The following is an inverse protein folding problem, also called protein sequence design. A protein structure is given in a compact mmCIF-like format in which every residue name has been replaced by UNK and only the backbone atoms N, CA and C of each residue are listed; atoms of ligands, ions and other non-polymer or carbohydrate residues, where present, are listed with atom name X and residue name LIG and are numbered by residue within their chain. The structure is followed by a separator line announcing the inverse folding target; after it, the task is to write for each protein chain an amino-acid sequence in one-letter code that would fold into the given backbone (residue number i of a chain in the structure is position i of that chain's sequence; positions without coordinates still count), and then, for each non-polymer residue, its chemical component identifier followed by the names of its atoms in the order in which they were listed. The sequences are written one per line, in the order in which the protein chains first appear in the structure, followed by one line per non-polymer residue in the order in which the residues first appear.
data_IF_998312572843
#
_entry.id   IF_998312572843
#
_cell.length_a   1.000
_cell.length_b   1.000
_cell.length_c   1.000
_cell.angle_alpha   90.00
_cell.angle_beta   90.00
_cell.angle_gamma   90.00
#
_symmetry.space_group_name_H-M   'P 1'
#
loop_
_entity.id
_entity.type
_entity.pdbx_description
1 polymer ?
#
# COMPACT_ATOMS: atom_id res chain seq x y z
N UNK A 1 26.23 -53.16 1.14
CA UNK A 1 26.86 -51.60 1.18
C UNK A 1 25.98 -50.39 0.06
N UNK A 2 25.21 -49.69 0.65
CA UNK A 2 24.52 -49.18 0.31
C UNK A 2 24.44 -47.12 0.84
N UNK A 3 24.81 -46.80 -0.58
CA UNK A 3 25.77 -45.66 0.03
C UNK A 3 24.36 -44.67 -0.05
N UNK A 4 23.95 -44.48 0.67
CA UNK A 4 23.06 -43.51 1.30
C UNK A 4 23.38 -41.63 0.39
N UNK A 5 23.65 -41.30 -0.53
CA UNK A 5 23.18 -39.92 -1.01
C UNK A 5 22.49 -38.90 -0.54
N UNK A 6 23.00 -37.90 0.64
CA UNK A 6 21.96 -37.04 1.34
C UNK A 6 22.26 -36.04 -0.03
N UNK A 7 20.86 -35.88 -0.64
CA UNK A 7 20.91 -34.66 -1.30
C UNK A 7 20.08 -33.71 -0.42
N UNK A 8 21.20 -32.68 0.10
CA UNK A 8 20.79 -31.42 0.83
C UNK A 8 20.18 -30.41 -0.91
N UNK A 9 19.08 -30.24 -0.77
CA UNK A 9 18.26 -29.51 -1.81
C UNK A 9 18.53 -28.18 -0.98
N UNK A 10 19.51 -27.32 -1.26
CA UNK A 10 19.50 -25.89 -1.01
C UNK A 10 18.15 -25.18 -1.57
N UNK A 11 16.97 -25.08 -0.98
CA UNK A 11 16.30 -24.57 -1.39
C UNK A 11 16.68 -22.87 -0.94
N UNK A 12 17.64 -22.27 -1.86
CA UNK A 12 17.62 -21.06 -1.70
C UNK A 12 16.13 -20.78 -2.36
N UNK A 13 15.51 -20.19 -1.29
CA UNK A 13 14.57 -19.12 -1.55
C UNK A 13 15.28 -17.82 -1.67
N UNK A 14 14.56 -17.74 -3.58
CA UNK A 14 14.46 -16.62 -4.26
C UNK A 14 13.63 -15.65 -3.87
N UNK A 15 13.51 -14.96 -2.99
CA UNK A 15 13.10 -13.92 -2.38
C UNK A 15 13.38 -12.85 -3.78
N UNK A 16 12.35 -12.78 -4.79
CA UNK A 16 12.37 -12.01 -5.94
C UNK A 16 12.41 -10.43 -5.43
N UNK A 17 13.28 -9.65 -5.14
CA UNK A 17 13.55 -8.76 -4.35
C UNK A 17 13.85 -7.76 -6.00
N UNK A 18 12.33 -7.52 -6.12
CA UNK A 18 11.45 -6.70 -6.94
C UNK A 18 12.49 -5.17 -7.18
N UNK A 19 12.28 -5.10 -5.93
CA UNK A 19 12.89 -3.75 -5.32
C UNK A 19 13.83 -3.57 -4.54
N UNK A 20 14.71 -2.14 -4.25
CA UNK A 20 15.53 -2.12 -3.26
C UNK A 20 14.53 -2.12 -1.65
N UNK A 21 15.46 -3.13 -0.48
CA UNK A 21 15.42 -2.96 0.68
C UNK A 21 16.51 -2.99 1.39
N UNK A 22 16.56 -2.38 2.97
CA UNK A 22 17.55 -2.61 3.47
C UNK A 22 18.16 -3.92 3.96
N UNK A 23 17.64 -4.74 3.55
CA UNK A 23 18.27 -6.28 3.58
C UNK A 23 18.57 -7.07 2.36
N UNK A 24 18.54 -5.74 1.56
CA UNK A 24 19.52 -6.58 -0.05
C UNK A 24 21.03 -7.17 0.39
N UNK A 25 21.33 -8.33 -0.63
CA UNK A 25 22.37 -8.76 -0.03
C UNK A 25 23.85 -7.38 -0.58
N UNK A 26 23.67 -6.53 -1.46
CA UNK A 26 24.67 -5.48 -1.29
C UNK A 26 24.59 -4.33 -0.30
N UNK A 27 23.44 -5.04 0.30
CA UNK A 27 23.24 -3.76 1.61
C UNK A 27 24.06 -4.01 3.16
N UNK A 28 25.36 -4.56 2.91
CA UNK A 28 26.14 -5.01 3.97
C UNK A 28 26.28 -4.41 5.03
N UNK A 29 25.72 -4.81 6.48
CA UNK A 29 25.24 -4.86 7.39
C UNK A 29 26.46 -5.06 8.34
N UNK A 30 27.45 -5.20 7.80
CA UNK A 30 28.80 -5.08 8.74
C UNK A 30 29.37 -3.61 8.92
N UNK A 31 28.68 -2.79 8.96
CA UNK A 31 29.49 -1.73 9.64
C UNK A 31 29.92 -1.36 10.96
N UNK A 32 30.57 -1.58 11.55
CA UNK A 32 30.93 -1.30 13.32
C UNK A 32 30.34 -0.29 13.88
N UNK A 33 29.71 0.39 12.86
CA UNK A 33 29.52 2.60 13.47
C UNK A 33 27.91 1.89 13.68
N UNK A 34 27.76 2.17 14.65
CA UNK A 34 26.10 1.78 15.47
C UNK A 34 25.47 3.61 14.72
N UNK A 35 25.04 3.38 13.17
CA UNK A 35 24.24 4.07 12.51
C UNK A 35 23.07 3.40 12.43
N UNK A 36 21.73 3.84 12.68
CA UNK A 36 20.16 4.21 12.31
C UNK A 36 20.68 4.85 11.05
N UNK A 37 21.88 5.47 10.49
CA UNK A 37 21.54 6.56 9.24
C UNK A 37 21.27 5.91 8.18
N UNK A 38 20.29 6.00 7.31
CA UNK A 38 20.23 5.77 5.99
C UNK A 38 21.23 5.83 4.87
N UNK A 39 21.67 5.66 3.93
CA UNK A 39 22.34 5.20 3.19
C UNK A 39 21.79 6.31 2.05
N UNK A 40 22.67 7.38 1.12
CA UNK A 40 23.09 7.90 0.42
C UNK A 40 22.48 7.31 -0.81
N UNK A 41 21.95 7.54 -1.47
CA UNK A 41 21.61 6.90 -3.00
C UNK A 41 22.95 6.77 -3.40
N UNK A 42 24.09 7.57 -3.86
CA UNK A 42 25.40 7.03 -4.44
C UNK A 42 26.07 5.90 -3.37
N UNK A 43 25.79 6.21 -2.00
CA UNK A 43 26.49 4.95 -1.10
C UNK A 43 25.71 3.45 -1.43
N UNK A 44 24.66 3.49 -2.13
CA UNK A 44 24.04 2.16 -1.94
C UNK A 44 24.04 1.53 -3.71
N UNK A 45 24.46 2.70 -4.68
CA UNK A 45 24.73 2.61 -6.00
C UNK A 45 26.64 1.81 -6.02
N UNK A 46 27.15 2.02 -5.15
CA UNK A 46 28.52 1.88 -4.85
C UNK A 46 28.20 0.34 -4.68
N UNK A 47 27.79 0.02 -3.29
CA UNK A 47 27.66 -1.14 -2.47
C UNK A 47 26.71 -1.81 -3.56
N UNK A 48 25.74 -1.63 -4.76
CA UNK A 48 25.49 -2.79 -5.38
C UNK A 48 26.44 -3.15 -6.68
N UNK A 49 27.28 -2.01 -6.91
CA UNK A 49 28.31 -1.94 -8.05
C UNK A 49 29.07 -3.14 -7.71
N UNK A 50 30.01 -3.06 -6.70
CA UNK A 50 30.63 -4.14 -5.98
C UNK A 50 30.25 -5.30 -5.99
N UNK A 51 29.06 -5.40 -5.34
CA UNK A 51 28.35 -6.90 -5.17
C UNK A 51 28.49 -7.00 -6.64
N UNK A 52 27.78 -6.71 -7.78
CA UNK A 52 27.94 -7.13 -8.98
C UNK A 52 28.81 -7.35 -10.30
N UNK A 53 30.34 -6.89 -9.48
CA UNK A 53 31.44 -7.21 -10.09
C UNK A 53 31.73 -8.40 -10.92
N UNK A 54 31.64 -9.56 -10.09
CA UNK A 54 31.87 -10.92 -10.48
C UNK A 54 30.59 -11.94 -10.35
N UNK A 55 29.15 -11.16 -11.02
CA UNK A 55 27.99 -12.01 -10.84
C UNK A 55 27.86 -11.82 -11.99
N UNK A 56 26.56 -12.93 -12.65
CA UNK A 56 26.12 -12.86 -14.03
C UNK A 56 25.06 -11.82 -13.52
N UNK A 57 24.98 -10.71 -14.46
CA UNK A 57 24.12 -9.67 -14.68
C UNK A 57 22.58 -9.83 -15.72
N UNK A 58 23.05 -11.08 -16.05
CA UNK A 58 21.66 -12.03 -16.67
C UNK A 58 20.59 -12.58 -16.44
N UNK A 59 21.02 -13.33 -15.52
CA UNK A 59 20.52 -14.31 -14.43
C UNK A 59 18.83 -13.81 -14.40
N UNK A 60 17.89 -14.35 -14.79
CA UNK A 60 16.43 -13.81 -14.46
C UNK A 60 16.17 -14.02 -12.89
N UNK A 61 15.51 -13.09 -12.03
CA UNK A 61 14.98 -12.75 -11.11
C UNK A 61 16.23 -12.27 -10.29
N UNK A 62 17.29 -12.19 -10.45
CA UNK A 62 18.54 -11.60 -9.58
C UNK A 62 18.60 -10.48 -8.91
N UNK A 63 17.58 -9.44 -9.08
CA UNK A 63 17.45 -8.48 -8.49
C UNK A 63 18.34 -7.08 -9.43
N UNK A 64 18.96 -7.70 -10.29
CA UNK A 64 20.00 -6.68 -11.14
C UNK A 64 19.04 -5.41 -11.64
N UNK A 65 18.20 -5.87 -12.85
CA UNK A 65 17.07 -4.75 -13.49
C UNK A 65 16.07 -4.13 -12.96
N UNK A 66 15.60 -5.06 -11.52
CA UNK A 66 14.87 -4.25 -10.71
C UNK A 66 15.51 -2.79 -10.14
N UNK A 67 16.76 -3.34 -9.49
CA UNK A 67 17.45 -2.04 -8.65
C UNK A 67 17.89 -0.88 -9.74
N UNK A 68 18.23 -1.47 -11.22
CA UNK A 68 18.66 -0.44 -11.79
C UNK A 68 17.56 0.54 -12.60
N UNK A 69 16.41 0.27 -12.24
CA UNK A 69 15.09 0.83 -12.71
C UNK A 69 14.99 1.98 -11.71
N UNK A 70 14.85 1.36 -10.57
CA UNK A 70 14.61 1.92 -9.06
C UNK A 70 15.87 3.07 -8.90
N UNK A 71 17.11 2.75 -9.15
CA UNK A 71 18.24 3.96 -9.11
C UNK A 71 17.86 5.15 -10.24
N UNK A 72 17.02 4.85 -11.41
CA UNK A 72 17.16 5.55 -12.66
C UNK A 72 15.75 6.77 -12.21
N UNK A 73 14.58 5.99 -11.61
CA UNK A 73 13.67 6.94 -10.57
C UNK A 73 13.84 7.74 -9.69
N UNK A 74 15.18 7.25 -8.90
CA UNK A 74 15.43 7.54 -7.38
C UNK A 74 16.34 8.52 -7.44
N UNK A 75 17.26 8.91 -8.25
CA UNK A 75 18.39 9.33 -8.06
C UNK A 75 18.28 11.14 -8.52
N UNK A 76 17.24 11.28 -9.35
CA UNK A 76 16.89 12.99 -9.28
C UNK A 76 15.60 12.80 -8.20
N UNK A 77 14.92 12.02 -7.14
CA UNK A 77 14.37 12.29 -5.40
C UNK A 77 15.40 12.53 -4.65
N UNK A 78 16.46 13.34 -4.36
CA UNK A 78 17.00 13.06 -3.11
C UNK A 78 16.90 14.32 -3.16
N UNK A 79 17.09 14.53 -1.83
CA UNK A 79 18.03 15.72 -1.07
C UNK A 79 19.15 16.28 -1.24
N UNK A 80 19.56 17.32 -1.11
CA UNK A 80 20.75 18.24 -0.96
C UNK A 80 22.09 17.30 -0.35
N UNK A 81 21.61 16.37 0.17
CA UNK A 81 22.46 15.67 1.20
C UNK A 81 23.00 14.59 0.14
N UNK A 82 21.87 13.81 -0.47
CA UNK A 82 22.01 12.54 -1.62
C UNK A 82 21.27 11.43 -0.51
N UNK A 83 20.22 12.03 -0.10
CA UNK A 83 19.34 11.01 1.08
C UNK A 83 18.01 10.85 0.00
N UNK A 84 17.56 9.32 0.15
CA UNK A 84 16.04 9.82 -0.55
C UNK A 84 15.13 10.54 0.56
N UNK A 85 14.62 11.30 -0.56
CA UNK A 85 13.10 11.89 0.02
C UNK A 85 12.19 11.61 0.89
N UNK A 86 12.16 11.81 1.99
CA UNK A 86 11.26 10.64 2.81
C UNK A 86 9.77 11.35 2.48
N UNK A 87 8.38 10.38 3.03
CA UNK A 87 7.10 10.98 2.69
C UNK A 87 6.59 11.83 3.23
N UNK A 88 7.28 12.53 4.63
CA UNK A 88 7.05 13.70 4.89
C UNK A 88 7.16 14.60 3.87
N UNK A 89 8.86 14.93 4.24
CA UNK A 89 9.38 15.78 2.98
C UNK A 89 8.91 15.95 1.88
N UNK A 90 8.26 14.84 1.45
CA UNK A 90 7.34 15.36 -0.25
C UNK A 90 6.60 15.50 0.00
N UNK A 91 5.80 15.49 1.04
CA UNK A 91 3.80 15.84 1.77
C UNK A 91 4.46 17.24 1.79
N UNK A 92 5.25 17.27 2.76
CA UNK A 92 5.41 19.38 3.04
C UNK A 92 5.91 19.84 1.74
N UNK A 93 6.97 19.59 0.99
CA UNK A 93 7.19 20.20 -0.22
C UNK A 93 6.03 20.24 -1.67
N UNK A 94 5.27 19.68 -1.36
CA UNK A 94 3.68 19.53 -2.30
C UNK A 94 3.07 20.29 -1.52
N UNK A 95 2.64 20.10 -0.70
CA UNK A 95 1.99 21.98 0.55
C UNK A 95 2.47 23.19 0.03
N UNK A 96 3.61 23.13 0.52
CA UNK A 96 4.36 24.46 -0.03
C UNK A 96 4.37 25.05 -1.32
N UNK A 97 4.53 24.06 -2.76
CA UNK A 97 3.87 24.31 -3.70
C UNK A 97 2.65 25.02 -3.95
N UNK A 98 1.44 24.25 -3.68
CA UNK A 98 -0.15 23.86 -3.47
C UNK A 98 -0.34 25.81 -2.85
N UNK A 99 0.35 25.99 -1.99
CA UNK A 99 0.23 27.12 -1.49
C UNK A 99 0.97 28.49 -2.36
N UNK A 100 2.16 28.11 -2.46
CA UNK A 100 2.83 29.00 -3.22
C UNK A 100 1.89 29.00 -4.95
N UNK A 101 0.55 28.18 -5.34
CA UNK A 101 -0.04 28.32 -6.72
C UNK A 101 -1.07 28.97 -6.51
N UNK A 102 -1.36 28.73 -4.98
CA UNK A 102 -2.65 29.64 -4.78
C UNK A 102 -2.15 31.13 -4.44
N UNK A 103 -1.16 31.54 -3.68
CA UNK A 103 -0.81 32.84 -3.94
C UNK A 103 -0.81 33.51 -4.79
N UNK A 104 -0.16 32.81 -6.15
CA UNK A 104 -0.12 33.31 -7.66
C UNK A 104 -1.23 33.45 -8.44
N UNK A 105 -2.83 32.57 -8.13
CA UNK A 105 -3.10 32.60 -8.78
C UNK A 105 -4.20 34.14 -8.76
N UNK A 106 -3.89 34.58 -6.75
CA UNK A 106 -4.88 35.91 -6.86
C UNK A 106 -4.41 36.93 -7.69
N UNK A 107 -2.97 36.83 -8.76
CA UNK A 107 -1.90 37.59 -9.76
C UNK A 107 -2.35 37.23 -11.15
N UNK A 108 -3.43 37.62 -11.77
CA UNK A 108 -3.46 37.20 -12.96
C UNK A 108 -2.68 36.39 -14.00
N UNK A 109 -2.96 34.91 -14.28
CA UNK A 109 -2.60 34.53 -15.43
C UNK A 109 -3.45 34.30 -16.25
N UNK A 110 -3.15 34.76 -17.62
CA UNK A 110 -3.83 34.51 -18.92
C UNK A 110 -3.82 33.01 -18.78
N UNK A 111 -4.87 32.69 -18.74
CA UNK A 111 -5.59 31.19 -19.04
C UNK A 111 -4.47 30.22 -19.77
N UNK A 112 -2.99 29.79 -19.96
CA UNK A 112 -3.55 28.98 -20.97
C UNK A 112 -4.36 28.36 -21.67
N UNK A 113 -4.32 28.23 -22.84
CA UNK A 113 -5.42 27.59 -24.05
C UNK A 113 -5.65 25.97 -23.28
N UNK A 114 -6.67 25.18 -22.87
CA UNK A 114 -6.88 24.08 -22.59
C UNK A 114 -5.98 23.12 -23.76
N UNK A 115 -4.75 22.17 -23.18
CA UNK A 115 -3.88 21.70 -23.87
C UNK A 115 -5.41 20.32 -24.69
N UNK A 116 -4.54 20.46 -26.20
CA UNK A 116 -5.12 19.49 -27.28
C UNK A 116 -4.26 18.16 -27.18
N UNK A 117 -4.40 17.63 -25.72
CA UNK A 117 -3.10 16.63 -25.48
C UNK A 117 -4.64 15.39 -25.74
N UNK A 118 -4.51 14.59 -26.37
CA UNK A 118 -4.93 13.29 -26.73
C UNK A 118 -4.24 11.86 -26.28
N UNK A 119 -4.92 10.87 -25.16
CA UNK A 119 -4.26 9.76 -25.38
C UNK A 119 -3.83 8.66 -26.18
N UNK A 120 -2.87 8.56 -26.76
CA UNK A 120 -2.36 7.66 -28.05
C UNK A 120 -2.89 6.31 -27.78
N UNK A 121 -2.57 5.84 -26.56
CA UNK A 121 -2.82 4.52 -26.25
C UNK A 121 -1.33 4.09 -25.89
N UNK A 122 -1.52 2.53 -25.49
CA UNK A 122 -2.82 1.39 -25.45
C UNK A 122 -3.45 1.59 -24.96
N UNK A 123 -4.64 2.28 -25.83
CA UNK A 123 -5.96 2.19 -25.07
C UNK A 123 -7.51 0.39 -25.01
N UNK A 124 -6.47 -0.37 -25.97
CA UNK A 124 -7.42 -1.35 -25.72
C UNK A 124 -5.87 -2.22 -25.99
N UNK A 125 -5.92 -3.85 -25.81
CA UNK A 125 -5.48 -4.91 -25.82
C UNK A 125 -6.05 -5.51 -27.23
N UNK A 126 -5.26 -5.18 -28.10
CA UNK A 126 -5.06 -5.11 -29.75
C UNK A 126 -5.16 -6.61 -29.81
N UNK A 127 -4.34 -7.92 -28.95
CA UNK A 127 -4.33 -8.89 -28.95
C UNK A 127 -5.21 -9.69 -27.82
N UNK A 128 -6.10 -10.76 -28.14
CA UNK A 128 -7.04 -11.44 -27.21
C UNK A 128 -5.72 -12.03 -26.07
N UNK A 129 -4.74 -12.41 -26.99
CA UNK A 129 -4.05 -13.42 -25.92
C UNK A 129 -2.78 -12.50 -25.66
N UNK A 130 -2.61 -11.31 -25.52
CA UNK A 130 -1.40 -10.27 -25.34
C UNK A 130 -1.08 -10.35 -23.70
N UNK A 131 -0.04 -10.77 -23.31
CA UNK A 131 0.58 -10.96 -21.80
C UNK A 131 0.70 -9.35 -21.19
N UNK A 132 0.34 -8.35 -22.05
CA UNK A 132 0.51 -6.87 -21.81
C UNK A 132 -0.41 -6.85 -21.00
N UNK A 133 -0.12 -6.21 -19.63
CA UNK A 133 -0.98 -6.25 -17.97
C UNK A 133 -1.42 -4.32 -18.54
N UNK A 134 -2.36 -3.93 -18.18
CA UNK A 134 -3.04 -2.55 -18.02
C UNK A 134 -2.74 -1.93 -16.79
N UNK A 135 -2.00 -2.53 -16.36
CA UNK A 135 -1.71 -2.13 -14.61
C UNK A 135 -2.49 -2.89 -14.00
N UNK A 136 -2.50 -2.70 -12.64
CA UNK A 136 -2.78 -3.58 -10.93
C UNK A 136 -3.62 -2.51 -10.28
N UNK A 137 -4.65 -3.45 -10.02
CA UNK A 137 -5.99 -2.65 -8.95
C UNK A 137 -5.55 -3.57 -7.90
N UNK A 138 -5.23 -2.75 -6.77
CA UNK A 138 -4.54 -2.95 -4.87
C UNK A 138 -6.21 -3.00 -4.51
N UNK A 139 -7.42 -2.42 -4.99
CA UNK A 139 -8.58 -3.07 -4.25
C UNK A 139 -9.81 -1.63 -4.90
N UNK A 140 -11.19 -2.97 -4.57
CA UNK A 140 -12.27 -2.22 -5.55
C UNK A 140 -13.30 -1.87 -3.83
N UNK A 141 -13.92 -1.10 -4.13
CA UNK A 141 -14.60 -0.48 -3.07
C UNK A 141 -15.86 -0.46 -3.56
N UNK A 142 -17.11 -0.55 -3.12
CA UNK A 142 -18.64 0.16 -3.64
C UNK A 142 -19.00 0.92 -2.29
N UNK A 143 -19.63 2.34 -2.66
CA UNK A 143 -19.94 2.72 -1.87
C UNK A 143 -21.26 2.58 -1.08
N UNK A 144 -21.05 2.02 0.43
CA UNK A 144 -22.07 1.40 0.92
C UNK A 144 -23.71 2.11 1.06
N UNK A 145 -24.03 3.45 0.83
CA UNK A 145 -25.00 4.10 0.63
C UNK A 145 -25.48 4.11 -1.02
N UNK A 146 -24.73 3.55 -1.85
CA UNK A 146 -24.99 3.82 -3.47
C UNK A 146 -24.13 2.75 -3.93
N UNK A 147 -24.57 1.51 -4.54
CA UNK A 147 -23.79 0.70 -5.27
C UNK A 147 -23.69 0.84 -6.54
N UNK A 148 -24.22 1.96 -7.04
CA UNK A 148 -23.72 3.14 -8.38
C UNK A 148 -22.25 3.65 -8.63
N UNK A 149 -21.99 3.81 -6.93
CA UNK A 149 -20.69 4.26 -6.78
C UNK A 149 -19.56 3.54 -6.53
N UNK A 150 -18.45 3.71 -7.29
CA UNK A 150 -17.44 2.35 -7.20
C UNK A 150 -16.32 3.38 -7.17
N UNK A 151 -15.46 2.61 -6.23
CA UNK A 151 -14.34 3.22 -6.21
C UNK A 151 -12.97 2.42 -6.56
N UNK A 152 -11.90 2.74 -7.05
CA UNK A 152 -10.50 1.59 -7.12
C UNK A 152 -9.15 2.27 -6.66
N UNK A 153 -8.42 1.10 -6.19
CA UNK A 153 -6.63 2.13 -5.96
C UNK A 153 -6.18 1.49 -6.25
N UNK A 154 -5.19 2.16 -7.06
CA UNK A 154 -3.81 1.52 -8.13
C UNK A 154 -2.71 1.61 -7.01
N UNK A 155 -1.12 0.87 -7.05
CA UNK A 155 0.09 0.78 -6.64
C UNK A 155 0.39 2.15 -7.01
N UNK A 156 0.37 2.63 -8.30
CA UNK A 156 0.75 4.33 -8.54
C UNK A 156 0.01 4.97 -8.91
N UNK A 157 -1.34 4.70 -9.74
CA UNK A 157 -2.09 5.19 -10.43
C UNK A 157 -2.98 6.25 -9.92
N UNK A 158 -3.41 6.05 -8.10
CA UNK A 158 -4.22 6.59 -7.70
C UNK A 158 -5.38 5.94 -7.26
N UNK A 159 -6.18 7.06 -6.43
CA UNK A 159 -7.83 6.64 -6.27
C UNK A 159 -8.47 6.95 -7.93
N UNK A 160 -9.57 6.30 -7.97
CA UNK A 160 -10.32 6.63 -9.10
C UNK A 160 -11.61 6.23 -8.61
N UNK A 161 -12.88 6.98 -9.17
CA UNK A 161 -14.31 6.88 -9.15
C UNK A 161 -15.04 7.18 -10.23
N UNK A 162 -16.19 5.94 -9.77
CA UNK A 162 -17.22 5.58 -10.95
C UNK A 162 -18.18 6.21 -10.27
N UNK A 163 -19.59 6.79 -10.87
CA UNK A 163 -20.87 6.84 -10.12
C UNK A 163 -21.81 6.26 -11.43
N UNK A 164 -21.88 5.60 -11.99
CA UNK A 164 -22.44 5.03 -13.46
C UNK A 164 -22.01 3.41 -12.83
N UNK A 165 -21.82 2.63 -12.34
CA UNK A 165 -21.29 1.75 -12.20
C UNK A 165 -20.12 0.89 -13.36
N UNK A 166 -19.22 1.88 -13.04
CA UNK A 166 -17.76 1.07 -13.85
C UNK A 166 -18.24 2.17 -15.00
N UNK A 167 -19.06 2.44 -15.72
CA UNK A 167 -19.23 3.00 -16.99
C UNK A 167 -17.71 3.83 -17.46
N UNK A 168 -17.97 5.08 -16.36
CA UNK A 168 -16.94 6.07 -16.49
C UNK A 168 -16.32 6.28 -15.03
N UNK A 169 -14.92 6.84 -15.40
CA UNK A 169 -14.27 6.78 -14.40
C UNK A 169 -13.87 8.08 -14.29
N UNK A 170 -13.45 8.75 -13.16
CA UNK A 170 -12.84 10.23 -13.01
C UNK A 170 -11.49 9.99 -11.89
N UNK A 171 -10.26 10.20 -11.70
CA UNK A 171 -9.50 10.48 -11.00
C UNK A 171 -9.53 11.63 -10.11
N UNK A 172 -8.96 10.83 -8.55
CA UNK A 172 -9.29 11.69 -7.66
C UNK A 172 -7.65 12.46 -6.78
N UNK A 173 -6.72 12.25 -7.04
CA UNK A 173 -5.95 11.56 -6.21
C UNK A 173 -4.52 12.39 -7.41
N UNK A 174 -5.09 12.90 -8.54
CA UNK A 174 -3.92 13.45 -9.06
C UNK A 174 -2.97 14.87 -8.88
N UNK A 175 -3.58 16.03 -7.62
CA UNK A 175 -2.86 17.03 -7.07
C UNK A 175 -2.20 16.68 -5.77
N UNK A 176 -2.11 15.13 -5.30
CA UNK A 176 -1.07 14.39 -4.17
C UNK A 176 0.15 13.86 -4.78
N UNK A 177 1.02 14.04 -3.92
CA UNK A 177 2.23 13.44 -3.62
C UNK A 177 2.54 12.34 -3.91
N UNK A 178 2.03 11.37 -3.28
CA UNK A 178 1.51 9.74 -3.18
C UNK A 178 0.30 9.75 -3.48
N UNK A 179 0.91 8.97 -4.82
CA UNK A 179 -0.47 8.18 -5.27
C UNK A 179 -0.72 7.07 -5.41
N UNK A 180 -0.32 6.06 -4.38
CA UNK A 180 -0.53 4.41 -4.84
C UNK A 180 -1.72 4.54 -3.44
N UNK A 181 -2.38 4.21 -3.71
CA UNK A 181 -3.81 3.19 -2.94
C UNK A 181 -3.62 1.86 -2.63
N UNK A 182 -3.51 1.23 -1.29
CA UNK A 182 -4.10 -0.12 -0.72
C UNK A 182 -5.24 -0.57 -0.24
N UNK A 183 -5.70 0.62 0.45
CA UNK A 183 -7.29 0.41 1.01
C UNK A 183 -7.96 1.52 0.90
N UNK A 184 -9.31 1.61 0.85
CA UNK A 184 -10.30 2.68 0.90
C UNK A 184 -11.63 1.83 1.78
N UNK A 185 -11.95 2.86 2.32
CA UNK A 185 -13.26 2.83 2.97
C UNK A 185 -14.32 4.51 2.90
N UNK A 186 -15.24 4.45 2.69
CA UNK A 186 -16.53 4.97 2.68
C UNK A 186 -17.28 5.00 4.19
N UNK A 187 -17.58 6.76 4.66
CA UNK A 187 -18.12 6.38 5.48
C UNK A 187 -20.02 5.85 5.15
N UNK A 188 -20.67 5.25 5.82
CA UNK A 188 -22.06 4.90 5.86
C UNK A 188 -23.07 5.65 6.01
N UNK A 189 -22.99 6.77 6.45
CA UNK A 189 -23.96 7.63 6.81
C UNK A 189 -23.11 9.58 6.03
N UNK A 190 -22.09 9.57 4.98
CA UNK A 190 -21.71 10.54 4.61
C UNK A 190 -20.88 9.97 3.36
N UNK A 191 -20.94 9.46 2.43
CA UNK A 191 -20.26 9.45 1.21
C UNK A 191 -19.26 10.43 0.85
N UNK A 192 -19.48 11.80 1.36
CA UNK A 192 -18.16 12.86 0.98
C UNK A 192 -16.89 12.45 1.96
N UNK A 193 -17.66 11.42 3.07
CA UNK A 193 -16.07 11.17 4.10
C UNK A 193 -15.31 10.17 3.65
N UNK A 194 -14.24 9.90 3.21
CA UNK A 194 -14.13 8.89 2.45
C UNK A 194 -12.14 8.57 3.12
N UNK A 195 -11.70 7.75 3.68
CA UNK A 195 -10.52 7.11 4.03
C UNK A 195 -9.80 6.43 2.89
N UNK A 196 -8.63 6.74 2.79
CA UNK A 196 -7.71 5.63 1.90
C UNK A 196 -6.31 5.51 2.54
N UNK A 197 -5.59 4.02 2.49
CA UNK A 197 -4.46 4.17 2.52
C UNK A 197 -3.61 4.05 1.75
N UNK A 198 -2.35 4.75 1.74
CA UNK A 198 -1.34 5.45 0.73
C UNK A 198 -0.41 4.40 0.39
N UNK A 199 0.35 4.01 -0.83
CA UNK A 199 1.10 3.20 -0.74
C UNK A 199 0.91 1.93 -1.83
N UNK A 200 1.67 0.95 -2.09
CA UNK A 200 1.64 -0.35 -2.52
C UNK A 200 2.17 -1.72 -1.44
N UNK A 201 1.27 -1.62 -0.92
CA UNK A 201 1.06 -3.34 0.04
C UNK A 201 1.42 -4.66 -0.58
N UNK A 202 1.67 -4.36 -2.13
CA UNK A 202 1.93 -6.10 -2.55
C UNK A 202 3.50 -5.92 -3.07
N UNK A 203 3.99 -4.69 -3.73
CA UNK A 203 5.14 -4.80 -4.44
C UNK A 203 6.11 -3.23 -3.54
N UNK A 204 5.62 -2.59 -2.68
CA UNK A 204 5.85 -1.77 -2.25
C UNK A 204 7.13 -0.71 -3.65
N UNK A 205 5.92 -0.57 -4.55
CA UNK A 205 6.21 0.38 -5.61
C UNK A 205 6.30 1.67 -5.54
N UNK A 206 5.03 2.26 -4.71
CA UNK A 206 5.09 3.74 -3.98
C UNK A 206 4.96 3.38 -2.49
N UNK A 207 5.53 4.56 -1.52
CA UNK A 207 5.79 4.60 -0.31
C UNK A 207 4.50 4.77 0.25
N UNK A 208 4.32 4.69 1.76
CA UNK A 208 2.77 4.85 2.11
C UNK A 208 3.21 6.00 3.48
N UNK A 209 2.22 6.81 3.09
CA UNK A 209 2.27 8.09 3.88
C UNK A 209 1.81 8.08 5.32
N UNK A 210 1.11 6.85 5.32
CA UNK A 210 -0.07 6.57 6.33
C UNK A 210 -1.81 6.52 5.71
N UNK A 211 -2.45 7.00 7.00
CA UNK A 211 -3.78 6.99 6.31
C UNK A 211 -4.25 8.45 6.24
N UNK A 212 -5.08 8.77 4.83
CA UNK A 212 -5.49 10.28 4.23
C UNK A 212 -7.38 10.18 4.51
N UNK A 213 -7.67 11.53 4.46
CA UNK A 213 -9.00 11.55 4.86
C UNK A 213 -9.42 12.61 4.19
N UNK A 214 -10.54 12.78 2.98
CA UNK A 214 -11.23 13.52 2.70
C UNK A 214 -12.79 13.89 3.46
N UNK A 215 -13.58 14.59 3.38
CA UNK A 215 -14.94 15.13 3.58
C UNK A 215 -15.45 15.79 2.75
N UNK A 216 -15.36 15.67 1.30
CA UNK A 216 -15.64 16.56 0.37
C UNK A 216 -15.78 15.56 -0.86
N UNK A 217 -15.93 14.49 -0.53
CA UNK A 217 -16.16 13.55 -1.53
C UNK A 217 -14.82 13.13 -2.82
N UNK A 218 -13.58 13.41 -1.75
CA UNK A 218 -12.08 13.41 -3.13
C UNK A 218 -11.65 14.31 -3.68
N UNK A 219 -12.44 15.56 -3.42
CA UNK A 219 -11.35 16.73 -4.16
C UNK A 219 -10.16 17.05 -3.10
N UNK A 220 -10.41 17.26 -2.10
CA UNK A 220 -9.52 17.96 -0.68
C UNK A 220 -9.32 16.34 -0.16
N UNK A 221 -7.53 16.02 0.24
CA UNK A 221 -7.19 15.06 0.94
C UNK A 221 -6.26 15.38 1.89
N UNK A 222 -6.07 15.22 3.58
CA UNK A 222 -5.80 15.83 4.78
C UNK A 222 -5.41 14.48 5.37
N UNK A 223 -3.55 15.16 5.85
CA UNK A 223 -3.36 13.37 6.74
C UNK A 223 -4.27 13.43 7.84
N UNK A 224 -3.92 12.11 8.65
CA UNK A 224 -4.90 11.62 9.89
C UNK A 224 -3.67 11.44 11.14
N UNK A 225 -3.75 10.91 11.75
CA UNK A 225 -3.14 10.38 12.99
C UNK A 225 -2.42 9.10 12.61
N UNK A 226 -2.66 8.62 12.06
CA UNK A 226 -1.65 7.78 11.20
C UNK A 226 -0.68 7.95 9.96
N UNK A 227 0.38 8.39 10.15
CA UNK A 227 0.94 9.03 9.56
C UNK A 227 2.70 8.35 9.51
N UNK A 228 3.43 8.23 8.42
CA UNK A 228 4.76 7.38 8.11
C UNK A 228 5.88 8.31 7.49
N UNK A 229 6.74 8.85 8.56
CA UNK A 229 8.16 9.45 8.12
C UNK A 229 8.96 8.33 7.09
N UNK A 230 8.85 6.99 7.46
CA UNK A 230 10.09 6.44 7.14
C UNK A 230 9.63 5.56 5.67
N UNK A 231 10.15 5.21 5.16
CA UNK A 231 10.04 4.15 3.89
C UNK A 231 9.04 2.61 3.64
N UNK A 232 9.44 2.20 4.47
CA UNK A 232 9.37 0.70 5.22
C UNK A 232 8.36 0.14 5.70
N UNK A 233 7.37 1.01 6.42
CA UNK A 233 6.30 0.95 6.82
C UNK A 233 5.01 1.62 5.36
N UNK A 234 4.35 0.16 5.56
CA UNK A 234 3.16 0.13 4.34
C UNK A 234 1.80 0.07 5.00
N UNK A 235 1.14 0.87 4.25
CA UNK A 235 -0.52 0.15 4.95
C UNK A 235 -1.29 -0.22 3.90
N UNK A 236 -2.31 -1.31 4.35
CA UNK A 236 -2.87 -2.52 3.58
C UNK A 236 -4.40 -2.03 3.57
N UNK A 237 -5.15 -2.68 3.99
CA UNK A 237 -6.62 -2.69 4.43
C UNK A 237 -7.20 -1.81 5.48
N UNK A 238 -8.25 -0.78 5.15
CA UNK A 238 -9.00 -0.43 6.09
C UNK A 238 -9.92 -0.23 6.43
N UNK A 239 -10.90 -0.70 7.41
CA UNK A 239 -12.02 -0.43 7.65
C UNK A 239 -13.02 0.54 8.20
N UNK A 240 -14.02 1.03 8.17
CA UNK A 240 -14.62 2.01 8.93
C UNK A 240 -16.06 1.06 9.68
N UNK A 241 -16.59 1.66 10.59
CA UNK A 241 -17.48 0.73 11.88
C UNK A 241 -18.84 1.06 11.03
N UNK A 242 -19.78 0.09 10.63
CA UNK A 242 -20.93 0.20 9.81
C UNK A 242 -22.09 1.34 10.30
N UNK A 243 -22.08 1.81 11.76
CA UNK A 243 -23.12 2.28 12.70
C UNK A 243 -22.28 3.56 13.42
N UNK A 244 -20.62 3.29 13.09
CA UNK A 244 -20.21 4.87 14.41
C UNK A 244 -19.15 4.96 13.43
N UNK A 245 -19.23 5.69 12.29
CA UNK A 245 -17.92 6.77 11.98
C UNK A 245 -17.11 7.17 12.67
N UNK A 246 -16.53 7.06 13.97
CA UNK A 246 -15.34 7.55 14.87
C UNK A 246 -14.55 6.14 14.44
N UNK A 247 -15.00 5.06 14.07
CA UNK A 247 -14.32 3.55 14.34
C UNK A 247 -13.86 3.39 13.51
N UNK A 248 -12.55 3.13 13.23
CA UNK A 248 -11.83 2.51 11.75
C UNK A 248 -10.93 1.24 12.73
N UNK A 249 -10.37 1.06 11.71
CA UNK A 249 -9.15 -0.10 11.60
C UNK A 249 -8.36 -0.02 10.55
N UNK A 250 -6.80 -0.01 10.51
CA UNK A 250 -6.08 -0.23 9.59
C UNK A 250 -4.69 -1.10 9.65
N UNK A 251 -5.15 -1.76 9.00
CA UNK A 251 -3.82 -2.67 8.69
C UNK A 251 -2.49 -2.10 8.08
N UNK A 252 -1.55 -2.89 8.99
CA UNK A 252 -0.14 -2.44 8.38
C UNK A 252 1.24 -3.08 8.54
N UNK A 253 2.12 -3.08 7.63
CA UNK A 253 2.99 -3.93 7.79
C UNK A 253 4.11 -4.08 9.26
N UNK A 254 3.27 -3.21 10.40
CA UNK A 254 3.93 -3.21 12.27
C UNK A 254 3.07 -3.46 13.06
N UNK A 255 1.76 -3.58 12.34
CA UNK A 255 0.80 -3.79 13.16
C UNK A 255 -0.67 -3.76 12.79
N UNK A 256 -1.84 -3.57 13.50
CA UNK A 256 -3.17 -3.65 13.33
C UNK A 256 -3.36 -2.48 13.91
N UNK A 257 -3.94 -1.46 13.69
CA UNK A 257 -4.39 -0.17 14.23
C UNK A 257 -5.98 0.22 14.44
N UNK A 258 -6.37 0.79 15.32
CA UNK A 258 -8.01 1.28 15.56
C UNK A 258 -7.66 2.85 16.33
N UNK A 259 -8.48 3.60 15.62
CA UNK A 259 -9.17 5.07 15.62
C UNK A 259 -10.59 4.54 16.82
N UNK A 260 -10.96 5.98 17.31
CA UNK A 260 -12.14 6.04 17.64
C UNK A 260 -12.49 7.66 17.90
N UNK A 261 -12.00 8.19 17.35
CA UNK A 261 -11.95 9.80 16.82
C UNK A 261 -12.15 9.77 15.26
N UNK A 262 -12.81 9.40 14.32
CA UNK A 262 -12.39 9.63 13.26
C UNK A 262 -10.86 9.86 12.46
N UNK A 263 -10.06 9.34 13.03
CA UNK A 263 -8.83 8.85 12.66
C UNK A 263 -7.96 10.04 12.84
N UNK A 264 -8.26 10.64 14.26
CA UNK A 264 -7.45 12.00 15.27
C UNK A 264 -6.44 11.55 15.65
N UNK A 265 -6.62 10.39 16.43
CA UNK A 265 -5.13 9.79 16.68
C UNK A 265 -5.61 8.05 16.23
N UNK A 266 -4.47 7.17 16.30
CA UNK A 266 -4.70 5.75 16.25
C UNK A 266 -4.09 5.04 17.46
N UNK A 267 -4.35 3.69 17.74
CA UNK A 267 -3.63 3.04 18.73
C UNK A 267 -2.96 1.80 18.16
N UNK A 268 -2.01 1.08 18.28
CA UNK A 268 -1.90 0.12 17.77
C UNK A 268 -2.55 -0.96 18.73
N UNK A 269 -3.59 -1.72 18.24
CA UNK A 269 -4.19 -2.72 19.55
C UNK A 269 -3.34 -4.66 19.06
N UNK A 270 -2.67 -4.43 17.95
CA UNK A 270 -2.14 -5.55 17.25
C UNK A 270 -0.75 -5.87 17.48
N UNK A 271 0.31 -6.37 16.82
CA UNK A 271 1.53 -6.49 16.76
C UNK A 271 1.27 -7.31 15.48
N UNK A 272 2.42 -7.00 14.44
CA UNK A 272 2.59 -8.24 13.21
C UNK A 272 2.22 -7.64 12.17
N UNK A 273 2.75 -7.96 10.95
CA UNK A 273 2.87 -7.53 9.53
C UNK A 273 1.26 -8.09 8.99
N UNK A 274 0.68 -6.83 9.04
CA UNK A 274 -0.97 -7.06 8.13
C UNK A 274 -0.96 -6.48 7.04
N UNK A 275 -0.21 -5.96 6.73
CA UNK A 275 -0.53 -5.45 5.29
C UNK A 275 -0.83 -6.18 4.40
N UNK A 276 -0.64 -6.59 3.95
CA UNK A 276 -0.92 -7.81 3.11
C UNK A 276 -2.59 -8.82 3.43
N UNK A 277 -2.63 -8.38 4.76
CA UNK A 277 -3.96 -9.54 5.03
C UNK A 277 -5.36 -8.38 5.00
N UNK A 278 -6.53 -8.84 5.31
CA UNK A 278 -7.56 -8.50 5.62
C UNK A 278 -8.22 -8.22 7.04
N UNK A 279 -8.90 -7.38 7.20
CA UNK A 279 -10.05 -6.73 8.11
C UNK A 279 -11.65 -7.09 7.60
N UNK A 280 -11.85 -7.92 8.54
CA UNK A 280 -13.88 -8.00 8.57
C UNK A 280 -14.60 -8.01 8.95
N UNK A 281 -15.65 -7.56 9.28
CA UNK A 281 -16.41 -6.96 10.77
C UNK A 281 -17.45 -8.69 10.01
N UNK A 282 -17.79 -9.29 11.82
CA UNK A 282 -19.08 -9.83 11.81
C UNK A 282 -20.53 -9.55 11.21
N UNK A 283 -21.31 -10.05 10.23
CA UNK A 283 -22.32 -9.57 9.75
C UNK A 283 -23.13 -9.84 10.92
N UNK A 284 -24.01 -8.49 11.10
CA UNK A 284 -25.16 -8.36 12.37
C UNK A 284 -24.20 -8.24 13.41
N UNK A 285 -23.20 -8.07 13.33
CA UNK A 285 -22.30 -8.32 15.35
C UNK A 285 -20.90 -7.22 14.88
N UNK A 286 -20.88 -6.27 14.64
CA UNK A 286 -19.99 -5.56 14.54
C UNK A 286 -18.66 -5.24 15.53
N UNK A 287 -19.05 -5.46 16.89
CA UNK A 287 -18.38 -5.95 17.66
C UNK A 287 -17.36 -6.72 17.65
N UNK A 288 -17.34 -7.96 16.92
CA UNK A 288 -16.83 -9.19 16.43
C UNK A 288 -15.95 -8.46 15.09
N UNK A 289 -14.30 -8.35 15.36
CA UNK A 289 -13.75 -8.08 13.91
C UNK A 289 -12.94 -9.21 14.15
N UNK A 290 -12.78 -9.58 12.31
CA UNK A 290 -11.65 -10.94 12.08
C UNK A 290 -10.40 -9.70 11.18
N UNK A 291 -9.25 -10.68 11.43
CA UNK A 291 -8.03 -9.91 10.80
C UNK A 291 -7.62 -10.81 10.49
N UNK A 292 -6.26 -10.92 9.30
CA UNK A 292 -5.37 -11.55 9.26
C UNK A 292 -4.44 -11.27 8.75
N UNK A 293 -2.73 -11.31 9.61
CA UNK A 293 -1.80 -11.28 8.83
C UNK A 293 -1.57 -12.40 8.09
N UNK A 294 0.03 -12.46 7.42
CA UNK A 294 0.42 -13.26 6.33
C UNK A 294 0.52 -14.53 6.82
N UNK A 295 0.22 -15.19 7.37
CA UNK A 295 0.40 -16.52 7.95
C UNK A 295 -0.90 -16.85 9.61
N UNK A 296 -1.86 -15.98 10.49
CA UNK A 296 -2.36 -15.97 11.00
C UNK A 296 -3.79 -15.38 11.55
N UNK A 297 -4.64 -15.89 11.21
CA UNK A 297 -6.02 -15.71 11.43
C UNK A 297 -6.29 -15.29 13.08
N UNK A 298 -6.37 -13.63 13.19
CA UNK A 298 -7.09 -13.20 14.65
C UNK A 298 -8.49 -12.93 14.52
N UNK A 299 -9.28 -12.90 16.01
CA UNK A 299 -10.88 -12.25 16.31
C UNK A 299 -10.62 -11.75 17.37
N UNK A 300 -11.57 -10.71 17.38
CA UNK A 300 -12.06 -9.86 18.48
C UNK A 300 -12.97 -9.76 18.71
N UNK A 301 -13.79 -10.11 20.28
CA UNK A 301 -15.19 -9.82 20.29
C UNK A 301 -14.93 -8.35 21.20
N UNK A 302 -14.82 -7.56 21.21
CA UNK A 302 -14.61 -6.15 21.53
C UNK A 302 -14.41 -4.71 20.94
N UNK A 303 -14.95 -5.24 19.83
CA UNK A 303 -14.95 -3.76 18.58
C UNK A 303 -13.59 -3.86 18.32
N UNK A 304 -12.38 -4.90 18.55
CA UNK A 304 -10.95 -4.67 17.90
C UNK A 304 -10.02 -3.90 18.74
N UNK A 305 -10.63 -3.66 20.57
CA UNK A 305 -9.70 -2.92 21.12
C UNK A 305 -8.59 -4.82 21.98
N UNK A 306 -8.91 -5.65 21.36
CA UNK A 306 -7.69 -6.81 21.67
C UNK A 306 -8.13 -8.11 20.90
N UNK A 307 -6.78 -8.72 20.26
CA UNK A 307 -7.19 -9.84 19.40
C UNK A 307 -6.77 -11.03 19.87
N UNK A 308 -7.40 -12.23 19.65
CA UNK A 308 -6.93 -13.14 20.11
C UNK A 308 -6.46 -14.61 18.37
N UNK A 309 -5.77 -14.86 18.92
CA UNK A 309 -5.25 -15.71 17.77
C UNK A 309 -5.95 -17.24 17.61
N UNK A 310 -6.25 -16.90 16.22
CA UNK A 310 -7.29 -18.40 16.03
C UNK A 310 -6.33 -19.62 15.05
N UNK A 311 -6.17 -20.78 15.77
CA UNK A 311 -5.22 -21.46 15.07
C UNK A 311 -5.72 -22.82 14.70
N UNK A 312 -6.86 -23.23 14.95
CA UNK A 312 -7.89 -24.11 14.68
C UNK A 312 -8.33 -24.29 13.32
N UNK A 313 -8.27 -25.47 12.15
CA UNK A 313 -8.45 -25.66 11.07
C UNK A 313 -7.90 -24.94 10.17
N UNK A 314 -6.73 -24.26 10.26
CA UNK A 314 -5.87 -23.20 9.24
C UNK A 314 -4.95 -24.05 8.85
N UNK A 315 -4.27 -23.57 7.44
CA UNK A 315 -2.65 -24.24 7.21
C UNK A 315 -1.59 -23.68 8.19
N UNK A 316 -0.71 -24.57 8.52
CA UNK A 316 0.34 -24.51 9.28
C UNK A 316 1.29 -23.36 7.97
N UNK A 317 0.98 -23.62 7.32
CA UNK A 317 2.46 -22.85 6.37
C UNK A 317 1.17 -22.13 5.61
N UNK A 318 1.60 -20.86 5.54
CA UNK A 318 1.01 -19.38 4.50
C UNK A 318 2.07 -18.58 3.81
N UNK A 319 2.01 -17.80 2.86
CA UNK A 319 2.57 -16.67 2.70
C UNK A 319 1.73 -15.80 2.47
N UNK A 320 0.56 -16.26 2.41
CA UNK A 320 -0.55 -15.08 2.64
C UNK A 320 -1.83 -15.60 3.19
N UNK A 321 -2.97 -14.57 3.71
CA UNK A 321 -3.97 -15.01 4.11
C UNK A 321 -4.89 -13.67 3.50
N UNK A 322 -6.17 -14.34 3.08
CA UNK A 322 -7.09 -13.18 2.80
C UNK A 322 -8.22 -13.43 3.16
N UNK A 323 -9.11 -12.82 3.92
CA UNK A 323 -10.30 -13.22 4.63
C UNK A 323 -11.70 -12.89 4.10
N UNK A 324 -12.79 -13.08 4.06
CA UNK A 324 -14.10 -12.98 3.87
C UNK A 324 -15.49 -13.50 4.12
N UNK A 325 -16.61 -12.54 4.74
CA UNK A 325 -17.95 -12.68 5.47
C UNK A 325 -18.87 -12.75 4.69
N UNK A 326 -19.99 -13.31 4.56
CA UNK A 326 -21.22 -13.45 3.73
C UNK A 326 -22.19 -12.68 4.84
N UNK A 327 -23.09 -12.18 4.63
CA UNK A 327 -24.08 -11.78 5.34
C UNK A 327 -25.13 -12.95 5.06
N UNK A 328 -25.12 -13.79 4.20
CA UNK A 328 -26.35 -14.87 4.07
C UNK A 328 -25.88 -15.92 4.79
N UNK A 329 -25.01 -16.11 5.95
CA UNK A 329 -24.48 -16.87 7.22
C UNK A 329 -23.43 -16.26 8.22
N UNK A 330 -23.66 -15.24 8.78
CA UNK A 330 -22.80 -14.63 9.43
C UNK A 330 -21.66 -15.34 10.28
N UNK A 331 -22.25 -16.71 10.52
CA UNK A 331 -21.16 -17.83 11.07
C UNK A 331 -20.22 -18.35 10.42
N UNK A 332 -20.17 -17.86 9.23
CA UNK A 332 -19.14 -18.78 8.04
C UNK A 332 -18.33 -17.37 8.09
N UNK A 333 -16.36 -17.95 8.05
CA UNK A 333 -15.54 -16.92 7.67
C UNK A 333 -14.49 -17.28 6.71
N UNK A 334 -14.50 -17.05 5.13
CA UNK A 334 -13.67 -17.81 4.27
C UNK A 334 -12.31 -17.19 4.04
N UNK A 335 -11.38 -18.47 4.64
CA UNK A 335 -10.28 -17.61 3.94
C UNK A 335 -9.27 -18.38 3.22
N UNK A 336 -8.83 -17.47 2.16
CA UNK A 336 -7.99 -18.00 1.46
C UNK A 336 -6.16 -17.54 1.81
N UNK A 337 -6.34 -19.24 1.67
CA UNK A 337 -4.40 -18.98 1.85
C UNK A 337 -3.52 -19.37 0.68
N UNK A 338 -2.68 -18.40 0.40
CA UNK A 338 -1.79 -18.38 -0.62
C UNK A 338 -0.52 -18.99 0.18
N UNK A 339 0.54 -19.75 -1.18
CA UNK A 339 1.90 -20.32 -0.88
C UNK A 339 2.81 -19.79 -1.65
#
# INVERSE_FOLDING_TARGET
MIKNYLIISLLCSFLGFSQFNSSAPWMDNNSTLNRTSEKTIDEMVYSFNQYWLTKDKKVKGSGYKPFMRWENHWRNKTNEQGYLISPDEMWAAWNSKKQAKMSRSANSFLALPPSNWQPIGPIQNAQPNSTMARGRVNIVHVDPSNPNTIYFGTPAGGIWKSIDNGTTWSPMSDELPQIGVSGIAVDYSDSNTIYITTGDKDATDTYSIGVLKSTDGGVTWNTTGLSFANTTTTAGDILIHPTNNQILWCATSVGLYKTSDAGTTWTMVQTGDFAQGSIRLKPGTPSTVYATSNNRFYRSTNTGDSFTVVTTGLPLTSGRLLLDVTAADSEYVYILSAT
#
